data_IF_973218300348
#
_entry.id   IF_973218300348
#
_cell.length_a   1.000
_cell.length_b   1.000
_cell.length_c   1.000
_cell.angle_alpha   90.00
_cell.angle_beta   90.00
_cell.angle_gamma   90.00
#
_symmetry.space_group_name_H-M   'P 1'
#
loop_
_entity.id
_entity.type
_entity.pdbx_description
1 polymer ?
#
# COMPACT_ATOMS: atom_id res chain seq x y z
N UNK A 1 -42.30 -74.66 46.65
CA UNK A 1 -40.97 -74.45 46.45
C UNK A 1 -40.51 -73.23 47.47
N UNK A 2 -39.31 -73.59 48.11
CA UNK A 2 -38.66 -72.64 49.18
C UNK A 2 -38.94 -71.27 49.71
N UNK A 3 -39.85 -70.96 50.20
CA UNK A 3 -39.45 -70.19 51.51
C UNK A 3 -38.05 -68.99 51.50
N UNK A 4 -38.21 -67.89 51.67
CA UNK A 4 -38.28 -67.32 52.85
C UNK A 4 -38.37 -65.70 53.19
N UNK A 5 -39.20 -65.26 53.72
CA UNK A 5 -39.09 -63.89 53.98
C UNK A 5 -38.20 -63.47 55.33
N UNK A 6 -37.22 -62.24 56.08
CA UNK A 6 -37.05 -61.65 56.49
C UNK A 6 -36.46 -60.48 56.40
N UNK A 7 -36.85 -59.34 57.31
CA UNK A 7 -36.49 -58.17 57.88
C UNK A 7 -35.90 -58.01 59.06
N UNK A 8 -34.92 -57.62 59.08
CA UNK A 8 -34.29 -57.04 60.93
C UNK A 8 -33.11 -55.71 60.51
N UNK A 9 -32.96 -54.91 60.54
CA UNK A 9 -33.07 -53.28 61.84
C UNK A 9 -32.16 -53.51 62.39
N UNK A 10 -31.31 -52.51 62.29
CA UNK A 10 -30.56 -51.34 62.97
C UNK A 10 -28.91 -51.85 63.63
N UNK A 11 -27.82 -51.49 63.74
CA UNK A 11 -27.07 -51.03 64.60
C UNK A 11 -26.22 -50.04 63.23
N UNK A 12 -25.95 -49.12 64.06
CA UNK A 12 -25.11 -47.45 63.71
C UNK A 12 -23.58 -47.75 63.81
N UNK A 13 -22.65 -47.56 62.89
CA UNK A 13 -20.99 -47.06 63.03
C UNK A 13 -21.16 -45.61 62.52
N UNK A 14 -20.65 -44.97 63.25
CA UNK A 14 -20.48 -43.63 63.25
C UNK A 14 -18.83 -43.32 62.67
N UNK A 15 -18.81 -43.06 60.92
CA UNK A 15 -17.48 -43.22 60.11
C UNK A 15 -17.65 -41.66 59.80
N UNK A 16 -17.41 -40.77 61.03
CA UNK A 16 -16.76 -39.63 60.43
C UNK A 16 -15.75 -39.12 59.18
N UNK A 17 -16.52 -39.28 58.13
CA UNK A 17 -15.47 -38.66 56.85
C UNK A 17 -15.83 -37.36 56.45
N UNK A 18 -14.67 -36.44 57.47
CA UNK A 18 -14.28 -35.29 56.87
C UNK A 18 -13.99 -35.34 55.49
N UNK A 19 -14.78 -35.02 54.77
CA UNK A 19 -14.85 -34.20 53.75
C UNK A 19 -14.17 -32.59 53.60
N UNK A 20 -12.69 -32.81 53.77
CA UNK A 20 -12.10 -31.67 53.23
C UNK A 20 -11.93 -31.52 51.89
N UNK A 21 -13.31 -30.24 51.62
CA UNK A 21 -13.07 -29.83 50.06
C UNK A 21 -11.89 -29.13 50.35
N UNK A 22 -10.77 -29.96 49.31
CA UNK A 22 -9.61 -29.21 49.07
C UNK A 22 -10.13 -27.71 48.24
N UNK A 23 -9.50 -26.66 48.68
CA UNK A 23 -9.61 -25.98 47.31
C UNK A 23 -9.58 -26.31 46.04
N UNK A 24 -9.96 -26.60 45.27
CA UNK A 24 -9.71 -26.71 43.52
C UNK A 24 -9.09 -25.79 43.13
N UNK A 25 -7.81 -25.21 43.54
CA UNK A 25 -6.83 -24.40 43.38
C UNK A 25 -6.37 -25.05 41.56
N UNK A 26 -7.52 -23.73 40.71
CA UNK A 26 -7.53 -24.10 39.87
C UNK A 26 -6.02 -24.29 39.14
N UNK A 27 -5.44 -24.99 38.35
CA UNK A 27 -4.19 -25.54 37.90
C UNK A 27 -3.89 -23.76 36.87
N UNK A 28 -2.49 -23.03 37.10
CA UNK A 28 -2.74 -22.05 36.30
C UNK A 28 -2.42 -23.40 34.85
N UNK A 29 -3.34 -22.76 34.39
CA UNK A 29 -3.37 -23.44 32.26
C UNK A 29 -2.09 -22.82 32.07
N UNK A 30 -0.93 -23.75 32.00
CA UNK A 30 0.47 -23.71 31.59
C UNK A 30 0.16 -23.29 30.19
N UNK A 31 0.42 -21.70 29.51
CA UNK A 31 0.58 -21.38 27.94
C UNK A 31 1.16 -22.37 27.20
N UNK A 32 0.62 -22.62 26.11
CA UNK A 32 1.46 -23.26 25.43
C UNK A 32 2.56 -22.29 24.27
N UNK A 33 3.96 -22.87 24.29
CA UNK A 33 4.18 -22.06 23.42
C UNK A 33 5.28 -22.53 22.27
N UNK A 34 5.83 -21.66 21.40
CA UNK A 34 5.95 -21.95 20.20
C UNK A 34 7.52 -22.99 20.28
N UNK A 35 7.96 -22.66 21.63
CA UNK A 35 9.06 -24.06 21.84
C UNK A 35 9.06 -25.49 21.96
N UNK A 36 7.40 -25.47 22.36
CA UNK A 36 6.91 -26.84 22.12
C UNK A 36 6.53 -27.59 20.78
N UNK A 37 6.32 -26.97 19.78
CA UNK A 37 6.55 -27.56 18.57
C UNK A 37 4.81 -28.07 18.68
N UNK A 38 3.75 -26.97 19.23
CA UNK A 38 2.64 -27.73 19.17
C UNK A 38 1.25 -26.60 18.52
N UNK A 39 2.22 -25.23 18.64
CA UNK A 39 1.21 -24.20 18.26
C UNK A 39 0.85 -24.16 16.73
N UNK A 40 -0.02 -24.26 16.08
CA UNK A 40 -0.65 -24.11 15.00
C UNK A 40 -1.24 -22.75 14.01
N UNK A 41 -0.45 -22.33 12.76
CA UNK A 41 -1.09 -21.00 12.31
C UNK A 41 -2.66 -21.35 11.88
N UNK A 42 -2.98 -20.60 11.08
CA UNK A 42 -4.95 -20.28 10.91
C UNK A 42 -5.31 -21.56 9.37
N UNK A 43 -4.12 -21.84 9.28
CA UNK A 43 -4.32 -23.28 7.90
C UNK A 43 -3.70 -24.33 8.90
N UNK A 44 -3.97 -24.28 10.32
CA UNK A 44 -2.86 -25.62 10.77
C UNK A 44 -1.89 -26.10 10.80
N UNK A 45 -0.69 -25.61 9.93
CA UNK A 45 0.25 -25.60 9.84
C UNK A 45 1.32 -25.14 11.12
N UNK A 46 2.21 -26.27 11.67
CA UNK A 46 2.73 -25.73 12.94
C UNK A 46 3.71 -24.23 12.72
N UNK A 47 3.69 -23.68 13.56
CA UNK A 47 4.46 -22.91 13.83
C UNK A 47 6.34 -23.05 14.47
N UNK A 48 6.83 -22.76 13.71
CA UNK A 48 8.17 -22.77 14.31
C UNK A 48 9.00 -21.74 15.04
N UNK A 49 10.05 -21.95 15.50
CA UNK A 49 10.90 -20.62 16.10
C UNK A 49 12.15 -19.62 15.05
N UNK A 50 11.94 -18.41 14.60
CA UNK A 50 12.69 -17.49 13.94
C UNK A 50 11.51 -17.52 12.84
N UNK A 51 12.18 -16.34 11.45
CA UNK A 51 11.07 -16.37 10.65
C UNK A 51 10.38 -17.65 10.09
N UNK A 52 9.19 -17.32 9.48
CA UNK A 52 8.49 -18.33 8.62
C UNK A 52 8.74 -17.74 7.13
N UNK A 53 8.58 -18.71 6.02
CA UNK A 53 8.35 -17.93 4.23
C UNK A 53 8.36 -16.92 4.29
N UNK A 54 7.03 -16.71 5.12
CA UNK A 54 6.49 -15.79 4.55
C UNK A 54 6.81 -14.48 5.31
N UNK A 55 8.31 -14.53 6.00
CA UNK A 55 8.72 -13.37 7.14
C UNK A 55 8.42 -12.93 8.16
N UNK A 56 7.37 -13.88 9.17
CA UNK A 56 6.80 -13.48 10.11
C UNK A 56 7.97 -14.08 11.65
N UNK A 57 8.05 -13.52 12.12
CA UNK A 57 8.66 -14.26 13.82
C UNK A 57 8.04 -13.87 14.50
N UNK A 58 7.18 -14.83 14.83
CA UNK A 58 5.98 -14.70 16.12
C UNK A 58 6.25 -14.37 17.68
N UNK A 59 7.84 -15.20 17.81
CA UNK A 59 8.89 -14.67 18.97
C UNK A 59 9.20 -13.76 19.22
N UNK A 60 9.71 -12.81 18.05
CA UNK A 60 10.09 -11.62 18.02
C UNK A 60 8.65 -10.33 17.93
N UNK A 61 7.28 -11.07 17.31
CA UNK A 61 6.55 -9.38 17.65
C UNK A 61 6.71 -8.86 16.36
N UNK A 62 7.25 -9.79 14.88
CA UNK A 62 7.87 -8.84 13.98
C UNK A 62 7.24 -9.50 12.34
N UNK A 63 7.19 -9.32 11.69
CA UNK A 63 7.30 -9.53 9.92
C UNK A 63 8.08 -8.37 9.41
N UNK A 64 8.90 -9.03 8.66
CA UNK A 64 9.97 -8.27 8.07
C UNK A 64 10.01 -8.99 5.93
N UNK A 65 9.20 -8.60 5.33
CA UNK A 65 9.20 -9.33 4.13
C UNK A 65 8.26 -7.88 3.08
N UNK A 66 7.87 -8.49 1.83
CA UNK A 66 7.26 -7.60 1.20
C UNK A 66 5.77 -7.38 1.23
N UNK A 67 5.29 -6.08 1.12
CA UNK A 67 3.51 -5.92 1.37
C UNK A 67 2.70 -7.57 1.20
N UNK A 68 2.59 -7.60 0.18
CA UNK A 68 1.92 -9.27 -0.27
C UNK A 68 2.52 -10.18 0.79
N UNK A 69 3.94 -10.66 0.84
CA UNK A 69 4.49 -11.70 1.69
C UNK A 69 3.25 -11.64 2.81
N UNK A 70 2.86 -10.29 3.57
CA UNK A 70 2.43 -10.48 5.00
C UNK A 70 0.77 -11.04 4.44
N UNK A 71 0.10 -10.74 3.24
CA UNK A 71 -0.97 -12.06 2.88
C UNK A 71 -0.76 -13.01 2.24
N UNK A 72 0.54 -13.63 2.35
CA UNK A 72 0.57 -14.66 1.46
C UNK A 72 0.31 -15.13 -0.05
N UNK A 73 0.88 -13.79 -0.12
CA UNK A 73 1.04 -13.46 -2.18
C UNK A 73 -0.70 -13.72 -2.16
N UNK A 74 -1.52 -13.65 -1.39
CA UNK A 74 -2.85 -13.48 -1.70
C UNK A 74 -3.13 -12.92 -3.27
N UNK A 75 -3.85 -13.50 -4.13
CA UNK A 75 -4.15 -13.42 -5.44
C UNK A 75 -4.36 -11.78 -5.80
N UNK A 76 -5.64 -10.98 -4.90
CA UNK A 76 -5.85 -9.46 -4.74
C UNK A 76 -5.24 -8.59 -4.60
N UNK A 77 -3.53 -9.18 -3.91
CA UNK A 77 -2.49 -7.95 -3.78
C UNK A 77 -1.39 -8.16 -4.77
N UNK A 78 -1.32 -9.33 -5.46
CA UNK A 78 -0.10 -9.62 -6.68
C UNK A 78 -0.59 -8.84 -8.08
N UNK A 79 -1.68 -8.06 -7.70
CA UNK A 79 -2.72 -6.66 -9.16
C UNK A 79 -2.27 -5.88 -8.70
N UNK A 80 -1.77 -5.33 -7.70
CA UNK A 80 -1.90 -4.12 -7.19
C UNK A 80 -0.07 -3.44 -7.36
N UNK A 81 0.26 -2.14 -7.86
CA UNK A 81 1.72 -2.01 -7.86
C UNK A 81 2.62 -1.80 -6.93
N UNK A 82 2.43 -2.16 -5.82
CA UNK A 82 2.71 -1.92 -4.76
C UNK A 82 3.31 -3.70 -3.80
N UNK A 83 3.01 -4.46 -5.13
CA UNK A 83 3.74 -6.14 -5.12
C UNK A 83 4.92 -6.34 -3.97
N UNK A 84 5.95 -5.57 -4.51
CA UNK A 84 7.23 -5.18 -4.19
C UNK A 84 7.65 -4.47 -3.22
N UNK A 85 6.94 -3.83 -2.17
CA UNK A 85 6.78 -2.63 -1.32
C UNK A 85 7.85 -3.78 0.33
N UNK A 86 8.34 -3.31 0.44
CA UNK A 86 8.95 -3.43 1.26
C UNK A 86 8.48 -3.15 2.41
N UNK A 87 7.76 -4.22 3.31
CA UNK A 87 7.17 -3.83 4.95
C UNK A 87 7.73 -4.45 6.20
N UNK A 88 8.10 -4.16 7.16
CA UNK A 88 8.04 -4.30 8.31
C UNK A 88 7.01 -3.63 9.32
N UNK A 89 6.43 -4.87 10.11
CA UNK A 89 5.60 -4.72 11.26
C UNK A 89 6.58 -5.07 12.36
N UNK A 90 5.77 -4.17 13.52
CA UNK A 90 5.65 -5.32 15.25
C UNK A 90 5.21 -4.95 15.89
N UNK A 91 4.38 -5.64 16.47
CA UNK A 91 3.10 -5.61 17.48
C UNK A 91 3.78 -6.11 18.68
N UNK A 92 2.79 -6.11 19.98
CA UNK A 92 2.68 -6.78 21.20
C UNK A 92 1.81 -8.00 21.52
N UNK A 93 1.77 -8.35 22.76
CA UNK A 93 1.35 -9.97 23.12
C UNK A 93 -0.24 -9.63 22.90
N UNK A 94 -0.67 -8.62 23.05
CA UNK A 94 -2.30 -8.03 22.45
C UNK A 94 -2.81 -8.08 21.46
N UNK A 95 -1.64 -7.53 20.76
CA UNK A 95 -2.02 -7.83 19.25
C UNK A 95 -2.23 -9.02 18.58
N UNK A 96 -1.13 -9.85 18.96
CA UNK A 96 -1.18 -11.79 18.39
C UNK A 96 0.22 -12.33 19.26
N UNK A 97 -0.03 -12.82 20.70
CA UNK A 97 0.72 -13.59 21.38
C UNK A 97 1.74 -14.29 20.60
N UNK A 98 2.61 -14.51 21.00
CA UNK A 98 3.81 -15.98 20.96
C UNK A 98 3.66 -17.60 22.12
N UNK A 99 2.02 -17.53 22.40
CA UNK A 99 1.49 -18.91 23.05
C UNK A 99 0.07 -18.69 22.75
N UNK A 100 -0.44 -19.87 23.35
CA UNK A 100 -2.12 -20.42 23.16
C UNK A 100 -2.46 -20.68 24.84
N UNK A 101 -3.18 -19.72 25.20
CA UNK A 101 -3.19 -20.05 26.99
C UNK A 101 -4.99 -20.64 26.79
N UNK A 102 -5.86 -20.04 25.59
CA UNK A 102 -7.16 -21.00 25.86
C UNK A 102 -7.30 -22.28 25.50
N UNK A 103 -6.43 -22.87 24.91
CA UNK A 103 -6.10 -24.46 24.51
C UNK A 103 -6.49 -24.50 23.44
N UNK A 104 -6.61 -23.54 22.36
CA UNK A 104 -6.80 -23.76 21.63
C UNK A 104 -6.07 -24.19 20.29
N UNK A 105 -4.77 -24.01 21.11
CA UNK A 105 -3.06 -24.48 19.78
C UNK A 105 -3.15 -23.31 19.01
N UNK A 106 -3.48 -22.36 18.76
CA UNK A 106 -3.60 -21.38 18.25
C UNK A 106 -2.78 -20.27 19.11
N UNK A 107 -2.50 -18.95 18.17
CA UNK A 107 -1.62 -18.01 18.90
C UNK A 107 -2.51 -16.92 19.39
N UNK A 108 -2.56 -16.63 20.42
CA UNK A 108 -3.77 -16.07 21.33
C UNK A 108 -3.63 -14.57 20.91
N UNK A 109 -4.86 -13.73 20.52
CA UNK A 109 -5.68 -12.73 20.52
C UNK A 109 -6.24 -11.89 21.43
N UNK A 110 -5.90 -10.97 21.76
CA UNK A 110 -6.26 -10.05 22.84
C UNK A 110 -6.71 -10.83 23.84
N UNK A 111 -5.42 -11.81 24.81
CA UNK A 111 -6.10 -12.57 25.38
C UNK A 111 -6.46 -11.95 26.74
N UNK A 112 -7.67 -12.83 27.06
CA UNK A 112 -8.50 -11.92 28.51
C UNK A 112 -9.17 -10.96 28.34
N UNK A 113 -9.82 -10.60 27.04
CA UNK A 113 -10.71 -9.68 26.23
C UNK A 113 -11.54 -10.18 25.70
N UNK A 114 -13.12 -9.59 25.40
CA UNK A 114 -13.99 -10.19 24.32
C UNK A 114 -13.61 -9.47 23.33
N UNK A 115 -12.72 -8.93 22.56
CA UNK A 115 -12.27 -8.03 21.58
C UNK A 115 -11.11 -7.27 21.64
N UNK A 116 -10.21 -6.84 20.59
CA UNK A 116 -9.04 -5.50 20.89
C UNK A 116 -9.58 -4.43 21.35
N UNK A 117 -10.70 -4.32 21.86
CA UNK A 117 -10.94 -2.83 22.53
C UNK A 117 -10.63 -3.17 24.41
N UNK A 118 -9.80 -1.81 25.08
CA UNK A 118 -9.42 -2.60 25.61
C UNK A 118 -8.31 -3.03 26.05
N UNK A 119 -7.61 -4.00 25.25
CA UNK A 119 -6.50 -5.24 25.31
C UNK A 119 -5.24 -4.19 25.63
N UNK A 120 -5.20 -3.29 24.78
CA UNK A 120 -3.98 -2.53 24.93
C UNK A 120 -3.15 -3.02 23.65
N UNK A 121 -3.41 -3.89 22.85
CA UNK A 121 -2.97 -4.29 21.70
C UNK A 121 -2.69 -3.19 20.22
N UNK A 122 -1.41 -3.33 20.36
CA UNK A 122 -0.58 -1.96 19.45
C UNK A 122 -0.07 -2.80 18.24
N UNK A 123 -0.10 -2.34 16.71
CA UNK A 123 0.90 -2.66 15.76
C UNK A 123 1.59 -1.28 15.21
N UNK A 124 2.90 -1.51 14.64
CA UNK A 124 3.47 -0.31 13.68
C UNK A 124 3.73 -1.21 12.35
N UNK A 125 3.47 -0.70 11.13
CA UNK A 125 4.04 -0.64 9.92
C UNK A 125 4.76 0.54 9.73
N UNK A 126 6.28 -0.26 8.82
CA UNK A 126 6.78 0.53 8.28
C UNK A 126 7.04 -0.06 6.71
N UNK A 127 6.39 0.82 5.91
CA UNK A 127 6.51 0.34 4.43
C UNK A 127 7.46 1.48 3.46
N UNK A 128 8.47 0.79 2.47
CA UNK A 128 9.57 1.62 1.69
C UNK A 128 9.47 0.87 0.56
N UNK A 129 9.16 1.31 -1.07
CA UNK A 129 9.62 0.76 -1.90
C UNK A 129 9.88 1.54 -2.88
N UNK A 130 9.05 1.27 -4.76
CA UNK A 130 9.14 1.97 -5.83
C UNK A 130 8.02 1.29 -6.35
N UNK A 131 7.22 1.99 -6.92
CA UNK A 131 5.99 1.82 -8.32
C UNK A 131 6.24 2.11 -8.89
N UNK A 132 5.44 1.59 -10.43
CA UNK A 132 5.56 2.15 -11.59
C UNK A 132 4.33 3.08 -11.63
N UNK A 133 4.47 4.45 -11.47
CA UNK A 133 3.11 4.95 -12.12
C UNK A 133 2.10 4.91 -12.73
N UNK A 134 0.75 5.11 -12.25
CA UNK A 134 -0.09 4.73 -13.44
C UNK A 134 -0.88 6.53 -14.26
N UNK A 135 -0.19 7.24 -13.96
CA UNK A 135 -0.77 9.24 -14.35
C UNK A 135 0.72 9.63 -14.12
N UNK A 136 1.67 9.74 -13.78
CA UNK A 136 2.98 10.66 -14.21
C UNK A 136 4.11 9.76 -15.09
N UNK A 137 3.92 9.92 -16.20
CA UNK A 137 4.12 9.47 -17.85
C UNK A 137 4.62 10.89 -18.30
N UNK A 138 5.79 10.22 -19.41
CA UNK A 138 6.32 10.70 -20.53
C UNK A 138 6.61 10.56 -21.57
N UNK A 139 6.16 10.73 -22.44
CA UNK A 139 5.97 10.18 -24.29
C UNK A 139 7.63 10.16 -23.99
N UNK A 140 8.48 8.84 -24.76
CA UNK A 140 9.95 9.12 -25.34
C UNK A 140 9.32 8.88 -26.77
N UNK A 141 10.09 9.73 -27.45
CA UNK A 141 9.74 9.93 -28.94
C UNK A 141 11.04 9.95 -29.96
N UNK A 142 12.09 9.42 -29.35
CA UNK A 142 13.18 9.09 -29.58
C UNK A 142 13.20 8.20 -30.75
N UNK A 143 14.29 9.23 -31.72
CA UNK A 143 14.29 8.24 -32.99
C UNK A 143 14.07 9.03 -34.58
N UNK A 144 13.30 8.17 -35.55
CA UNK A 144 13.16 8.59 -36.94
C UNK A 144 11.45 8.59 -36.85
N UNK A 145 10.92 9.88 -38.03
CA UNK A 145 9.60 9.70 -38.02
C UNK A 145 9.57 10.69 -39.11
N UNK A 146 8.80 9.63 -39.99
CA UNK A 146 8.49 9.65 -41.24
C UNK A 146 7.12 10.56 -41.27
N UNK A 147 6.91 12.00 -41.92
CA UNK A 147 6.14 12.39 -41.93
C UNK A 147 5.13 12.82 -43.29
N UNK A 148 3.79 12.48 -43.56
CA UNK A 148 2.71 13.34 -44.17
C UNK A 148 2.14 14.19 -44.13
N UNK A 149 2.29 15.27 -45.31
CA UNK A 149 1.46 16.26 -45.23
C UNK A 149 0.04 16.61 -45.98
N UNK A 150 -0.49 17.08 -46.10
CA UNK A 150 -1.67 17.06 -47.15
C UNK A 150 -1.34 17.20 -48.52
N UNK A 151 0.20 17.56 -48.54
CA UNK A 151 0.68 17.73 -50.21
C UNK A 151 1.62 16.56 -50.70
N UNK A 152 1.47 15.60 -49.86
CA UNK A 152 2.71 14.09 -50.43
C UNK A 152 2.13 13.51 -48.94
N UNK A 153 2.92 12.43 -49.29
CA UNK A 153 3.26 11.21 -48.36
C UNK A 153 4.71 11.07 -48.10
N UNK A 154 5.11 10.53 -46.91
CA UNK A 154 6.54 9.96 -47.13
C UNK A 154 7.52 11.00 -47.37
N UNK A 155 7.11 12.38 -47.54
CA UNK A 155 8.32 13.27 -48.43
C UNK A 155 8.77 14.03 -47.28
N UNK A 156 8.80 13.78 -46.24
CA UNK A 156 9.95 14.99 -44.60
C UNK A 156 9.87 13.59 -43.76
N UNK A 157 10.99 14.13 -42.91
CA UNK A 157 11.17 13.57 -41.97
C UNK A 157 11.74 14.38 -40.79
N UNK A 158 11.63 13.82 -39.28
CA UNK A 158 12.11 14.15 -38.13
C UNK A 158 13.22 13.27 -38.35
N UNK A 159 14.45 13.72 -37.92
CA UNK A 159 15.30 12.62 -37.79
C UNK A 159 16.53 12.52 -36.48
N UNK A 160 16.89 11.81 -35.63
CA UNK A 160 17.64 11.59 -34.33
C UNK A 160 16.91 12.48 -33.07
N UNK A 161 15.48 12.32 -32.99
CA UNK A 161 15.06 13.16 -31.79
C UNK A 161 15.63 12.70 -30.62
N UNK A 162 15.86 13.61 -29.95
CA UNK A 162 16.21 12.93 -28.30
C UNK A 162 15.48 14.21 -27.69
N UNK A 163 15.28 13.34 -26.55
CA UNK A 163 14.79 13.87 -25.35
C UNK A 163 15.12 13.74 -24.28
N UNK A 164 15.32 15.12 -23.56
CA UNK A 164 15.78 15.12 -22.13
C UNK A 164 14.48 15.07 -20.98
N UNK A 165 15.32 14.68 -19.61
CA UNK A 165 14.06 14.34 -18.59
C UNK A 165 13.58 15.66 -18.21
N UNK A 166 13.47 16.86 -18.92
CA UNK A 166 12.85 18.23 -18.63
C UNK A 166 12.07 18.06 -19.74
N UNK A 167 11.58 17.60 -20.60
CA UNK A 167 11.02 17.33 -21.81
C UNK A 167 11.95 17.88 -22.81
N UNK A 168 13.22 18.68 -23.18
CA UNK A 168 13.30 19.33 -24.24
C UNK A 168 13.33 17.81 -25.12
N UNK A 169 13.51 18.67 -26.41
CA UNK A 169 13.22 17.92 -27.57
C UNK A 169 14.14 18.29 -28.76
N UNK A 170 15.26 17.54 -28.85
CA UNK A 170 16.37 18.34 -30.06
C UNK A 170 16.05 16.83 -31.49
N UNK A 171 16.46 17.59 -32.61
CA UNK A 171 16.48 16.59 -33.76
C UNK A 171 17.41 17.21 -34.55
N UNK A 172 16.47 16.95 -35.93
CA UNK A 172 16.92 17.52 -37.66
C UNK A 172 15.68 17.13 -38.13
N UNK A 173 15.40 17.99 -38.67
CA UNK A 173 14.04 18.23 -40.06
C UNK A 173 15.08 18.19 -41.45
N UNK A 174 14.13 17.01 -42.13
CA UNK A 174 14.46 16.47 -43.20
C UNK A 174 13.23 16.67 -44.36
N UNK A 175 13.54 16.63 -45.62
CA UNK A 175 12.93 16.86 -46.79
C UNK A 175 13.09 16.17 -48.01
N UNK A 176 12.07 15.12 -48.81
CA UNK A 176 12.79 14.99 -49.80
C UNK A 176 12.61 15.90 -51.12
N UNK A 177 13.93 16.11 -51.90
CA UNK A 177 14.24 16.72 -53.27
C UNK A 177 14.31 15.70 -54.40
N UNK A 178 13.21 15.62 -55.10
CA UNK A 178 13.22 14.59 -56.03
C UNK A 178 13.59 13.15 -55.08
N UNK A 179 15.03 12.47 -56.01
CA UNK A 179 15.24 11.41 -55.17
C UNK A 179 16.38 11.46 -53.76
N UNK A 180 16.26 12.61 -53.44
CA UNK A 180 17.59 12.54 -52.35
C UNK A 180 16.75 13.86 -51.40
N UNK A 181 17.39 13.18 -50.07
CA UNK A 181 17.17 13.77 -48.94
C UNK A 181 17.92 15.11 -48.72
N UNK A 182 17.50 16.27 -48.61
CA UNK A 182 18.03 17.53 -48.32
C UNK A 182 17.52 17.62 -46.61
N UNK A 183 18.67 18.58 -45.92
CA UNK A 183 18.90 18.68 -44.67
C UNK A 183 18.21 19.90 -44.29
N UNK A 184 16.82 20.56 -44.02
CA UNK A 184 16.06 20.96 -43.08
C UNK A 184 16.62 21.84 -42.36
N UNK A 185 17.11 21.91 -40.81
CA UNK A 185 17.57 22.62 -40.22
C UNK A 185 17.39 21.70 -38.87
N UNK A 186 17.84 22.72 -37.85
CA UNK A 186 17.92 21.67 -36.15
C UNK A 186 16.23 21.63 -35.71
N UNK A 187 15.56 20.87 -35.44
CA UNK A 187 14.87 21.08 -34.52
C UNK A 187 14.63 21.37 -33.01
N UNK A 188 14.11 22.12 -32.46
CA UNK A 188 14.51 22.49 -30.98
C UNK A 188 13.19 22.53 -30.35
N UNK A 189 12.86 22.41 -29.02
CA UNK A 189 11.23 23.00 -28.26
C UNK A 189 11.17 21.30 -27.56
N UNK A 190 10.00 21.45 -26.99
CA UNK A 190 9.39 20.68 -25.90
C UNK A 190 8.13 19.73 -26.10
N UNK A 191 7.95 19.02 -25.11
CA UNK A 191 6.98 18.00 -24.83
C UNK A 191 6.46 18.60 -23.86
N UNK A 192 4.99 18.55 -23.30
CA UNK A 192 4.17 19.38 -22.29
C UNK A 192 3.10 18.27 -22.50
N UNK A 193 2.54 17.30 -21.28
CA UNK A 193 1.42 16.48 -21.50
C UNK A 193 1.84 15.58 -22.91
N UNK A 194 0.71 15.53 -23.48
CA UNK A 194 0.50 14.71 -24.96
C UNK A 194 0.58 16.29 -25.76
N UNK A 195 1.38 17.02 -25.76
CA UNK A 195 1.60 18.10 -26.51
C UNK A 195 3.12 18.35 -27.53
N UNK A 196 3.83 18.03 -28.42
CA UNK A 196 4.92 18.29 -28.68
C UNK A 196 4.84 19.77 -29.32
N UNK A 197 5.76 20.23 -29.19
CA UNK A 197 6.02 21.52 -30.06
C UNK A 197 7.53 21.95 -30.61
N UNK A 198 7.80 21.93 -31.99
CA UNK A 198 8.92 22.12 -32.46
C UNK A 198 9.42 23.35 -33.50
N UNK A 199 10.64 23.92 -33.09
CA UNK A 199 11.06 24.78 -34.38
C UNK A 199 12.04 24.57 -34.68
N UNK A 200 12.30 25.01 -35.95
CA UNK A 200 13.23 24.68 -37.08
C UNK A 200 13.78 26.13 -37.34
N UNK A 201 15.10 26.21 -37.51
CA UNK A 201 16.31 27.52 -38.49
C UNK A 201 16.67 26.95 -39.31
N UNK A 202 16.02 27.40 -40.44
CA UNK A 202 17.13 26.83 -42.01
C UNK A 202 18.07 28.18 -42.16
N UNK A 203 19.21 27.39 -42.23
CA UNK A 203 20.60 28.36 -42.37
C UNK A 203 21.41 27.67 -43.92
N UNK A 204 21.55 28.73 -45.01
CA UNK A 204 21.70 30.09 -45.29
C UNK A 204 20.88 31.23 -45.25
N UNK A 205 19.73 30.23 -45.79
CA UNK A 205 18.22 31.33 -46.40
C UNK A 205 17.31 31.36 -44.92
N UNK A 206 16.96 32.20 -44.38
CA UNK A 206 16.24 32.68 -43.39
C UNK A 206 14.34 32.59 -43.61
N UNK A 207 14.09 31.00 -42.90
CA UNK A 207 13.29 30.42 -43.57
C UNK A 207 12.64 29.40 -42.29
N UNK A 208 12.31 29.63 -41.68
CA UNK A 208 11.67 29.16 -40.09
C UNK A 208 10.29 28.71 -40.03
N UNK A 209 10.38 27.30 -39.00
CA UNK A 209 8.75 26.67 -39.37
C UNK A 209 8.57 25.99 -38.18
N UNK A 210 7.32 26.20 -37.33
CA UNK A 210 7.17 25.72 -35.90
C UNK A 210 5.82 24.50 -36.57
N UNK A 211 6.16 23.70 -35.58
CA UNK A 211 5.60 22.52 -35.53
C UNK A 211 4.82 22.30 -34.37
N UNK A 212 3.54 22.09 -34.16
CA UNK A 212 2.51 21.59 -33.03
C UNK A 212 1.87 20.49 -33.68
N UNK A 213 2.13 19.03 -32.54
CA UNK A 213 1.44 18.03 -32.55
C UNK A 213 1.08 17.40 -31.34
N UNK A 214 0.19 16.41 -31.49
CA UNK A 214 -0.21 15.75 -30.51
C UNK A 214 0.44 14.03 -30.34
N UNK A 215 0.77 13.91 -29.16
CA UNK A 215 1.56 12.49 -29.05
C UNK A 215 0.13 11.38 -28.78
N UNK A 216 0.63 10.28 -29.04
CA UNK A 216 -0.53 9.18 -28.56
C UNK A 216 0.32 7.70 -28.35
N UNK A 217 -0.33 6.87 -27.86
CA UNK A 217 0.06 5.33 -27.67
C UNK A 217 0.29 5.03 -29.25
N UNK A 218 1.80 4.48 -28.89
CA UNK A 218 2.64 4.37 -31.01
C UNK A 218 2.00 5.23 -31.59
N UNK A 219 1.85 6.51 -31.63
CA UNK A 219 1.52 7.70 -33.08
C UNK A 219 2.23 8.50 -32.16
N UNK A 220 2.56 9.83 -33.57
CA UNK A 220 2.72 11.02 -33.78
C UNK A 220 1.27 11.96 -34.01
N UNK A 221 0.26 11.60 -33.52
CA UNK A 221 -1.32 11.66 -34.37
C UNK A 221 -0.92 12.76 -35.63
N UNK A 222 -0.23 13.80 -35.45
CA UNK A 222 0.34 14.99 -36.21
C UNK A 222 -0.57 16.22 -35.93
N UNK A 223 -0.58 17.36 -36.44
CA UNK A 223 -0.91 18.20 -35.91
C UNK A 223 -0.72 19.44 -37.39
N UNK A 224 -0.35 21.07 -36.83
CA UNK A 224 0.07 21.65 -37.52
C UNK A 224 1.47 22.42 -37.71
N UNK A 225 1.80 22.63 -39.11
CA UNK A 225 2.84 23.39 -39.41
C UNK A 225 2.50 24.79 -40.25
N UNK A 226 3.41 25.55 -39.39
CA UNK A 226 3.23 26.94 -39.74
C UNK A 226 4.85 27.55 -40.26
N UNK A 227 5.02 28.28 -41.55
CA UNK A 227 6.20 28.96 -42.00
C UNK A 227 6.06 30.15 -41.19
N UNK A 228 7.46 30.80 -41.68
CA UNK A 228 7.52 32.06 -41.84
C UNK A 228 7.18 32.88 -42.33
N UNK A 229 6.17 32.25 -43.85
CA UNK A 229 5.23 33.08 -44.48
C UNK A 229 3.83 32.87 -44.12
N UNK A 230 3.84 31.99 -42.90
CA UNK A 230 2.46 32.24 -42.86
C UNK A 230 1.41 31.00 -43.58
N UNK A 231 1.96 30.44 -43.79
CA UNK A 231 1.60 29.34 -44.90
C UNK A 231 0.93 28.20 -43.51
N UNK A 232 0.30 27.42 -43.32
CA UNK A 232 -0.74 26.84 -42.50
C UNK A 232 -0.80 25.29 -43.28
N UNK A 233 -0.33 24.67 -43.21
CA UNK A 233 -0.40 22.92 -43.27
C UNK A 233 -0.57 21.96 -42.02
N UNK A 234 -0.85 20.96 -42.28
CA UNK A 234 -1.62 19.90 -41.37
C UNK A 234 -0.89 18.85 -42.06
N UNK A 235 -0.06 18.00 -40.62
CA UNK A 235 0.95 16.88 -40.90
C UNK A 235 0.67 15.54 -40.03
N UNK A 236 0.57 14.60 -40.35
CA UNK A 236 0.56 13.27 -39.12
C UNK A 236 2.43 12.41 -40.01
N UNK A 237 2.57 11.99 -38.62
CA UNK A 237 3.58 11.38 -38.65
C UNK A 237 3.47 9.54 -38.11
N UNK A 238 4.06 8.69 -38.94
CA UNK A 238 4.66 7.30 -39.01
C UNK A 238 5.54 7.26 -37.95
N UNK A 239 5.00 5.91 -37.16
CA UNK A 239 6.60 5.70 -36.00
C UNK A 239 5.84 5.33 -34.84
N UNK A 240 6.49 4.73 -33.56
CA UNK A 240 6.13 4.17 -32.59
C UNK A 240 6.51 5.35 -31.14
N UNK A 241 5.91 5.89 -30.49
CA UNK A 241 5.99 6.66 -29.03
C UNK A 241 5.79 5.48 -28.30
N UNK A 242 6.33 5.44 -27.23
CA UNK A 242 6.37 4.92 -25.82
C UNK A 242 6.07 5.59 -24.64
N UNK A 243 4.74 5.67 -24.16
CA UNK A 243 4.35 5.80 -22.76
C UNK A 243 5.63 5.38 -21.87
N UNK A 244 6.53 6.02 -20.87
CA UNK A 244 7.39 5.72 -20.30
C UNK A 244 6.66 6.44 -18.87
N UNK A 245 6.30 5.38 -17.89
CA UNK A 245 6.23 5.67 -16.38
C UNK A 245 7.13 6.12 -15.64
N UNK A 246 6.67 6.93 -14.61
CA UNK A 246 7.68 7.40 -13.74
C UNK A 246 8.22 5.97 -12.85
N UNK A 247 9.47 5.95 -12.20
CA UNK A 247 9.30 5.52 -11.20
C UNK A 247 9.39 6.06 -9.70
N UNK A 248 8.70 5.74 -8.95
CA UNK A 248 7.82 6.47 -7.46
C UNK A 248 8.59 5.54 -6.54
N UNK A 249 9.22 6.50 -5.52
CA UNK A 249 9.91 5.80 -4.29
C UNK A 249 8.59 6.56 -3.21
N UNK A 250 7.87 5.69 -2.60
CA UNK A 250 7.06 5.08 -1.60
C UNK A 250 7.55 5.18 -0.11
N UNK A 251 7.41 5.83 0.99
CA UNK A 251 7.59 5.21 2.38
C UNK A 251 6.76 5.77 3.28
N UNK A 252 6.00 4.82 4.06
CA UNK A 252 4.82 4.60 4.95
C UNK A 252 4.95 4.62 6.43
N UNK A 253 4.84 4.94 7.59
CA UNK A 253 5.12 4.85 8.59
C UNK A 253 3.44 5.12 9.67
N UNK A 254 3.14 4.05 9.67
CA UNK A 254 1.39 4.17 10.60
C UNK A 254 1.62 3.46 12.25
N UNK A 255 1.25 3.83 12.89
CA UNK A 255 1.09 3.51 14.22
C UNK A 255 -0.88 3.24 14.80
N UNK A 256 -0.98 2.24 15.15
CA UNK A 256 -2.10 1.45 15.03
C UNK A 256 -2.02 0.66 16.78
N UNK A 257 -3.03 1.69 17.17
CA UNK A 257 -3.51 0.67 18.91
C UNK A 257 -4.86 0.44 18.80
N UNK A 258 -5.38 -0.78 19.67
CA UNK A 258 -6.71 -1.32 20.01
C UNK A 258 -7.74 0.40 20.93
N UNK A 259 -8.67 0.40 20.25
CA UNK A 259 -9.53 1.30 21.08
C UNK A 259 -9.56 1.19 22.68
N UNK A 260 -9.73 2.14 23.55
CA UNK A 260 -9.65 2.23 24.86
C UNK A 260 -11.22 1.93 25.22
N UNK A 261 -10.90 1.08 26.38
CA UNK A 261 -12.17 0.86 26.67
C UNK A 261 -13.47 1.13 27.06
N UNK A 262 -13.38 2.46 27.51
CA UNK A 262 -13.93 3.84 27.80
C UNK A 262 -14.05 4.81 26.38
N UNK A 263 -13.01 4.45 25.35
CA UNK A 263 -13.20 5.55 24.55
C UNK A 263 -14.60 5.13 23.37
N UNK A 264 -15.16 6.60 23.41
CA UNK A 264 -16.46 6.52 21.94
C UNK A 264 -15.67 6.87 21.00
N UNK A 265 -16.84 6.29 20.27
CA UNK A 265 -16.81 5.93 18.70
C UNK A 265 -17.80 6.75 17.45
N UNK A 266 -16.87 8.41 17.06
CA UNK A 266 -18.41 9.06 16.53
C UNK A 266 -18.21 8.51 14.63
N UNK A 267 -19.33 7.50 14.51
CA UNK A 267 -19.29 7.38 13.19
C UNK A 267 -20.18 8.46 12.68
N UNK A 268 -20.62 9.44 12.90
CA UNK A 268 -20.65 10.62 12.12
C UNK A 268 -19.75 11.93 11.53
N UNK A 269 -18.21 11.62 11.84
CA UNK A 269 -17.46 12.22 11.37
C UNK A 269 -16.79 10.92 10.90
N UNK A 270 -16.52 11.30 9.66
CA UNK A 270 -15.69 10.44 8.62
C UNK A 270 -14.22 10.84 8.73
N UNK A 271 -13.24 9.77 9.25
CA UNK A 271 -11.85 9.78 9.10
C UNK A 271 -10.95 9.30 7.49
N UNK A 272 -10.30 9.54 7.93
CA UNK A 272 -8.91 9.12 6.53
C UNK A 272 -9.61 7.85 6.17
N UNK A 273 -10.03 6.58 6.81
CA UNK A 273 -10.05 5.50 6.28
C UNK A 273 -11.81 5.20 6.24
N UNK A 274 -12.21 6.27 5.84
CA UNK A 274 -13.76 5.83 5.46
C UNK A 274 -14.13 5.37 6.67
N UNK A 275 -14.03 5.65 8.05
CA UNK A 275 -14.53 5.27 9.00
C UNK A 275 -14.94 6.34 9.96
N UNK A 276 -15.22 5.84 11.51
CA UNK A 276 -15.28 6.71 12.03
C UNK A 276 -14.13 8.06 12.91
N UNK A 277 -14.61 8.29 13.97
CA UNK A 277 -13.62 8.93 14.49
C UNK A 277 -13.84 8.82 16.29
N UNK A 278 -12.14 8.24 16.81
CA UNK A 278 -12.44 7.50 18.67
C UNK A 278 -12.00 9.13 19.17
N UNK A 279 -12.52 8.95 20.17
CA UNK A 279 -12.64 10.21 21.10
C UNK A 279 -12.30 9.54 22.61
N UNK A 280 -11.62 10.34 23.54
CA UNK A 280 -12.04 9.83 25.05
C UNK A 280 -13.19 9.98 25.59
N UNK A 281 -14.28 10.42 25.19
CA UNK A 281 -15.42 10.07 25.76
C UNK A 281 -17.10 10.72 24.78
N UNK A 282 -18.00 10.77 25.49
CA UNK A 282 -19.19 11.22 24.56
C UNK A 282 -19.26 13.02 24.43
N UNK A 283 -18.55 13.56 25.42
CA UNK A 283 -18.35 14.52 25.19
C UNK A 283 -17.79 15.17 23.76
N UNK A 284 -16.68 13.87 22.91
CA UNK A 284 -16.44 14.88 21.79
C UNK A 284 -15.23 15.50 21.85
N UNK A 285 -14.19 16.31 23.03
CA UNK A 285 -13.65 17.21 23.46
C UNK A 285 -12.47 16.61 23.05
N UNK A 286 -11.88 15.59 23.46
CA UNK A 286 -10.52 14.75 22.76
C UNK A 286 -10.52 13.78 22.27
N UNK A 287 -10.11 14.08 20.62
CA UNK A 287 -9.72 13.02 19.77
C UNK A 287 -8.67 12.13 20.20
N UNK A 288 -8.98 11.26 19.66
CA UNK A 288 -7.84 9.98 19.56
C UNK A 288 -7.62 9.79 18.33
N UNK A 289 -7.85 9.45 17.44
CA UNK A 289 -8.13 9.26 16.29
C UNK A 289 -8.78 8.74 15.53
N UNK A 290 -8.59 8.86 14.03
CA UNK A 290 -9.85 8.26 13.15
C UNK A 290 -9.51 6.59 13.24
N UNK A 291 -11.08 5.74 13.20
CA UNK A 291 -11.02 4.16 12.87
C UNK A 291 -10.76 3.70 12.12
N UNK A 292 -10.08 2.09 12.45
CA UNK A 292 -9.73 1.45 11.51
C UNK A 292 -10.45 0.17 12.00
N UNK A 293 -10.93 -0.07 10.67
CA UNK A 293 -11.52 -1.76 11.79
C UNK A 293 -12.38 -1.97 12.40
N UNK A 294 -13.26 -0.98 13.22
CA UNK A 294 -14.13 -0.84 13.96
C UNK A 294 -13.37 -1.05 15.54
N UNK A 295 -12.48 -1.37 15.58
CA UNK A 295 -11.73 -1.72 16.52
C UNK A 295 -10.42 -0.53 17.47
N UNK A 296 -9.58 -0.30 16.09
CA UNK A 296 -8.86 0.13 15.99
C UNK A 296 -8.43 2.18 15.95
N UNK A 297 -7.28 2.30 16.13
CA UNK A 297 -6.82 3.71 15.54
C UNK A 297 -5.76 4.04 15.13
N UNK A 298 -6.10 4.86 14.57
CA UNK A 298 -4.42 5.06 13.49
C UNK A 298 -4.14 6.40 14.81
N UNK A 299 -3.12 5.93 15.18
CA UNK A 299 -2.58 7.53 16.30
C UNK A 299 -1.48 8.17 15.61
N UNK A 300 -0.59 7.79 14.47
CA UNK A 300 0.31 8.50 13.69
C UNK A 300 0.58 7.73 12.44
N UNK A 301 0.35 8.54 11.56
CA UNK A 301 0.81 7.89 10.05
C UNK A 301 1.54 9.07 9.43
N UNK A 302 2.78 8.37 8.46
CA UNK A 302 3.34 9.70 8.11
C UNK A 302 3.43 9.02 6.47
N UNK A 303 3.00 9.33 5.41
CA UNK A 303 3.37 9.05 3.95
C UNK A 303 3.64 10.23 3.23
N UNK A 304 4.53 9.27 2.58
CA UNK A 304 5.16 10.56 1.20
C UNK A 304 5.27 9.46 -0.03
N UNK A 305 4.85 10.06 -0.70
CA UNK A 305 4.22 9.71 -2.61
C UNK A 305 4.20 10.61 -2.90
N UNK A 306 5.68 10.83 -3.70
CA UNK A 306 5.90 11.78 -4.80
C UNK A 306 4.90 12.55 -6.04
N UNK A 307 4.52 10.90 -6.34
CA UNK A 307 3.72 11.25 -8.05
C UNK A 307 2.13 11.68 -7.35
N UNK A 308 1.93 11.62 -5.89
CA UNK A 308 0.47 11.92 -5.15
C UNK A 308 -0.42 10.81 -5.74
N UNK A 309 -0.03 9.66 -6.59
CA UNK A 309 -1.11 8.80 -6.80
C UNK A 309 -1.94 8.37 -5.83
N UNK A 310 -1.74 7.93 -4.19
CA UNK A 310 -2.08 7.89 -3.18
C UNK A 310 -2.20 8.64 -2.03
N UNK A 311 -1.36 10.00 -2.44
CA UNK A 311 -1.51 11.07 -1.58
C UNK A 311 -0.93 11.46 -0.25
N UNK A 312 -0.84 12.55 0.28
CA UNK A 312 0.29 12.20 1.37
C UNK A 312 -0.22 12.55 2.53
N UNK A 313 -0.58 11.69 3.18
CA UNK A 313 -1.40 11.41 4.87
C UNK A 313 0.08 12.00 5.69
N UNK A 314 -0.41 13.00 6.49
CA UNK A 314 0.56 13.48 7.73
C UNK A 314 -0.77 13.58 8.38
N UNK A 315 -0.88 12.49 9.82
CA UNK A 315 -2.07 11.92 11.22
C UNK A 315 -1.06 12.54 12.12
N UNK A 316 -1.32 13.14 13.29
CA UNK A 316 -0.82 12.91 14.54
C UNK A 316 -2.10 12.63 15.31
N UNK A 317 -2.15 11.81 16.48
CA UNK A 317 -3.03 12.23 17.20
C UNK A 317 -2.35 13.12 18.18
N UNK A 318 -3.78 14.57 18.27
CA UNK A 318 -3.58 15.34 19.02
C UNK A 318 -3.20 15.24 20.80
N UNK A 319 -3.80 13.49 21.29
CA UNK A 319 -3.89 12.94 22.77
C UNK A 319 -2.33 12.86 22.96
N UNK A 320 -2.00 12.06 22.15
CA UNK A 320 -0.27 11.59 22.35
C UNK A 320 0.00 10.35 21.15
N UNK A 321 1.25 9.93 20.96
CA UNK A 321 1.82 9.37 19.77
C UNK A 321 2.58 8.22 20.12
N UNK A 322 2.86 7.51 21.68
CA UNK A 322 3.49 6.74 21.91
C UNK A 322 2.60 5.29 21.96
N UNK A 323 3.35 4.31 21.59
CA UNK A 323 2.21 2.78 22.03
C UNK A 323 2.05 2.52 23.23
N UNK A 324 0.65 2.63 23.77
CA UNK A 324 0.66 1.80 25.25
C UNK A 324 -0.42 2.99 26.19
N UNK A 325 -0.48 2.31 27.28
CA UNK A 325 -1.25 3.40 28.43
C UNK A 325 -2.53 3.75 27.53
N UNK A 326 -2.96 3.89 26.57
CA UNK A 326 -4.47 4.29 26.13
C UNK A 326 -5.60 4.78 26.85
N UNK A 327 -5.73 3.76 27.65
CA UNK A 327 -6.61 4.04 28.88
C UNK A 327 -6.88 5.78 29.23
N UNK A 328 -8.12 5.99 29.57
CA UNK A 328 -8.04 7.28 30.27
C UNK A 328 -7.42 7.01 31.37
N UNK A 329 -6.74 8.78 31.96
CA UNK A 329 -6.08 9.22 33.24
C UNK A 329 -7.17 9.59 34.36
N UNK A 330 -8.53 8.39 34.22
CA UNK A 330 -9.25 8.51 35.42
C UNK A 330 -8.83 7.37 36.24
N UNK A 331 -7.74 7.97 37.12
CA UNK A 331 -7.29 7.44 38.51
C UNK A 331 -6.90 8.45 39.69
#
# INVERSE_FOLDING_TARGET
MKKISIMIVVVAAVVAFNLSSKPVMAAKSTCTTIQSGELLNSVGEVITTGYDEWGYNYQAKMFNGTFCGAYRDAPWCQALPYEDISLMMKWNDAWLSNQSCDGDELLDRHYGYSSYIGSGAWLTNHASGTYLSSTDYYWDITGNWMLDFNGGTDNREFRNLVQDSEGNVTGEFWWLNGADWEYGGTLVGTITGDTLQLHYDRFPILYTGDFTGTIGNNEITGGTFTDSNSNNLTWTATGTSTQVFATCTVTDFVKIVAAPADAFLDDTVIGYYGEGMWYTDDTKTTEIGPALWGEFIVIQEISSDPCDEYGVIEYMSPLKKGLGNWASETE
#
